data_IF_483909952524
#
_entry.id   IF_483909952524
#
_cell.length_a   1.000
_cell.length_b   1.000
_cell.length_c   1.000
_cell.angle_alpha   90.00
_cell.angle_beta   90.00
_cell.angle_gamma   90.00
#
_symmetry.space_group_name_H-M   'P 1'
#
loop_
_entity.id
_entity.type
_entity.pdbx_description
1 polymer ?
#
# COMPACT_ATOMS: atom_id res chain seq x y z
N UNK A 1 0.68 31.13 -23.73
CA UNK A 1 0.68 29.83 -23.38
C UNK A 1 1.11 29.70 -22.48
N UNK A 2 0.81 28.62 -21.35
CA UNK A 2 1.49 27.60 -20.24
C UNK A 2 0.65 26.89 -20.14
N UNK A 3 1.04 25.40 -20.81
CA UNK A 3 -0.11 24.08 -20.09
C UNK A 3 0.12 23.62 -18.98
N UNK A 4 -1.51 24.30 -17.86
CA UNK A 4 -1.29 23.25 -16.94
C UNK A 4 -1.46 21.76 -17.41
N UNK A 5 -0.83 20.99 -17.73
CA UNK A 5 -0.91 20.03 -17.90
C UNK A 5 -1.41 19.03 -16.31
N UNK A 6 -2.92 18.83 -16.16
CA UNK A 6 -3.16 18.36 -14.31
C UNK A 6 -1.98 16.95 -14.80
N UNK A 7 -1.48 17.04 -14.03
CA UNK A 7 -0.27 15.81 -13.42
C UNK A 7 -0.93 14.48 -12.75
N UNK A 8 -1.88 14.09 -13.47
CA UNK A 8 -2.77 12.83 -13.33
C UNK A 8 -2.23 11.83 -12.12
N UNK A 9 -2.03 12.04 -10.95
CA UNK A 9 -1.22 10.81 -10.19
C UNK A 9 -2.66 9.70 -10.04
N UNK A 10 -1.82 8.68 -10.84
CA UNK A 10 -2.82 7.64 -10.78
C UNK A 10 -2.49 6.63 -9.66
N UNK A 11 -3.54 6.48 -8.79
CA UNK A 11 -3.42 5.38 -7.86
C UNK A 11 -4.13 4.23 -7.72
N UNK A 12 -3.24 2.92 -8.12
CA UNK A 12 -3.82 1.64 -8.40
C UNK A 12 -4.64 0.86 -7.12
N UNK A 13 -5.17 0.21 -7.11
CA UNK A 13 -6.07 -0.90 -6.27
C UNK A 13 -5.99 -1.78 -7.01
N UNK A 14 -5.76 -3.03 -6.60
CA UNK A 14 -6.30 -4.40 -6.82
C UNK A 14 -6.51 -5.18 -5.88
N UNK A 15 -7.59 -5.94 -6.17
CA UNK A 15 -7.43 -7.03 -5.27
C UNK A 15 -7.20 -8.66 -5.83
N UNK A 16 -6.45 -9.53 -5.03
CA UNK A 16 -6.53 -10.76 -5.58
C UNK A 16 -6.72 -12.40 -4.59
N UNK A 17 -7.07 -13.23 -5.18
CA UNK A 17 -7.48 -13.91 -4.23
C UNK A 17 -6.19 -14.83 -3.65
N UNK A 18 -5.72 -14.69 -2.22
CA UNK A 18 -4.74 -15.58 -1.81
C UNK A 18 -5.33 -17.39 -1.16
N UNK A 19 -4.05 -17.65 -0.69
CA UNK A 19 -4.93 -19.29 -0.27
C UNK A 19 -5.48 -18.91 1.37
N UNK A 20 -6.36 -20.07 1.52
CA UNK A 20 -7.10 -20.00 2.49
C UNK A 20 -8.11 -19.28 2.66
N UNK A 21 -9.04 -19.00 1.68
CA UNK A 21 -10.23 -18.03 1.41
C UNK A 21 -9.76 -16.38 2.03
N UNK A 22 -8.84 -16.32 1.49
CA UNK A 22 -7.75 -14.80 1.96
C UNK A 22 -8.42 -13.77 0.59
N UNK A 23 -8.18 -12.47 0.77
CA UNK A 23 -7.98 -11.62 -0.62
C UNK A 23 -7.05 -10.66 0.15
N UNK A 24 -6.44 -10.58 -1.01
CA UNK A 24 -5.43 -9.41 -0.71
C UNK A 24 -5.39 -8.88 -1.33
N UNK A 25 -5.23 -7.53 -0.72
CA UNK A 25 -5.76 -5.67 -1.59
C UNK A 25 -4.49 -4.62 -1.63
N UNK A 26 -3.91 -4.57 -2.54
CA UNK A 26 -2.82 -3.94 -3.07
C UNK A 26 -3.50 -2.52 -3.01
N UNK A 27 -2.67 -1.32 -2.76
CA UNK A 27 -3.17 0.03 -2.88
C UNK A 27 -1.51 0.58 -3.12
N UNK A 28 -1.13 0.96 -4.64
CA UNK A 28 0.03 1.76 -5.14
C UNK A 28 -0.16 3.19 -5.75
N UNK A 29 0.39 4.27 -4.98
CA UNK A 29 0.53 5.42 -5.40
C UNK A 29 1.89 5.73 -6.30
N UNK A 30 2.16 6.40 -7.27
CA UNK A 30 2.85 6.98 -7.78
C UNK A 30 4.05 7.90 -7.08
N UNK A 31 4.11 7.58 -5.90
CA UNK A 31 5.23 8.45 -4.85
C UNK A 31 6.53 8.56 -5.00
N UNK A 32 7.22 9.23 -4.42
CA UNK A 32 8.60 8.29 -4.30
C UNK A 32 9.20 7.42 -3.66
N UNK A 33 8.08 6.87 -2.58
CA UNK A 33 7.98 5.09 -1.78
C UNK A 33 8.81 5.64 -0.69
N UNK A 34 9.27 4.99 0.53
CA UNK A 34 9.91 4.66 1.43
C UNK A 34 11.73 5.05 0.84
N UNK A 35 12.16 6.01 2.08
CA UNK A 35 13.84 5.93 1.58
C UNK A 35 14.37 5.54 2.77
N UNK A 36 13.73 4.82 3.90
CA UNK A 36 13.88 3.66 4.66
C UNK A 36 14.29 2.06 4.38
N UNK A 37 15.47 1.72 4.47
CA UNK A 37 15.40 0.70 4.57
C UNK A 37 14.59 -0.44 5.09
N UNK A 38 13.90 0.10 5.89
CA UNK A 38 12.91 -0.66 6.50
C UNK A 38 11.46 0.28 6.82
N UNK A 39 11.00 -0.20 5.39
CA UNK A 39 9.14 0.15 5.29
C UNK A 39 8.19 -0.22 6.62
N UNK A 40 8.34 -0.71 7.18
CA UNK A 40 7.67 -0.97 8.20
C UNK A 40 7.15 0.23 9.45
N UNK A 41 8.48 0.55 9.46
CA UNK A 41 8.48 1.64 10.80
C UNK A 41 7.49 2.91 10.24
N UNK A 42 6.67 2.82 9.06
CA UNK A 42 5.82 3.85 8.54
C UNK A 42 4.48 3.60 9.19
N UNK A 43 4.53 1.61 9.60
CA UNK A 43 3.65 1.46 10.71
C UNK A 43 3.35 1.82 12.23
N UNK A 44 4.41 2.32 12.41
CA UNK A 44 4.52 2.64 13.84
C UNK A 44 3.91 3.84 14.18
N UNK A 45 2.94 3.98 15.29
CA UNK A 45 2.05 5.08 15.92
C UNK A 45 3.35 6.50 15.68
N UNK A 46 2.58 7.51 15.28
CA UNK A 46 3.02 8.79 15.21
C UNK A 46 4.51 8.81 14.16
N UNK A 47 4.47 7.98 13.14
CA UNK A 47 5.39 8.12 12.63
C UNK A 47 4.86 8.99 11.16
N UNK A 48 5.37 10.46 10.76
CA UNK A 48 4.87 10.91 9.51
C UNK A 48 6.34 11.60 8.77
N UNK A 49 6.11 11.71 7.29
CA UNK A 49 6.85 12.06 6.53
C UNK A 49 6.52 13.83 5.96
N UNK A 50 5.47 14.10 6.88
CA UNK A 50 4.36 15.15 5.98
C UNK A 50 4.42 16.34 7.30
N UNK A 51 4.99 17.48 6.59
CA UNK A 51 4.88 19.00 7.91
C UNK A 51 3.90 19.30 8.18
N UNK A 52 2.97 18.73 8.50
CA UNK A 52 1.20 18.58 9.32
C UNK A 52 0.91 17.15 9.32
N UNK A 53 0.38 16.99 10.56
CA UNK A 53 -0.48 15.60 10.86
C UNK A 53 0.05 14.75 11.89
N UNK A 54 -0.29 14.40 12.71
CA UNK A 54 0.02 13.10 13.82
C UNK A 54 0.36 11.74 13.34
N UNK A 55 0.51 11.59 12.10
CA UNK A 55 1.26 10.04 11.76
C UNK A 55 0.56 8.69 12.41
N UNK A 56 -0.60 8.56 12.01
CA UNK A 56 -1.45 7.67 12.81
C UNK A 56 -2.55 7.21 11.99
N UNK A 57 -2.65 7.46 10.87
CA UNK A 57 -3.46 6.56 9.72
C UNK A 57 -2.86 5.51 9.60
N UNK A 58 -1.61 4.95 8.94
CA UNK A 58 -1.12 3.54 8.90
C UNK A 58 -1.04 2.69 10.06
N UNK A 59 -0.89 3.27 10.81
CA UNK A 59 -0.98 2.80 12.17
C UNK A 59 -2.61 2.31 12.84
N UNK A 60 -3.41 3.12 12.85
CA UNK A 60 -5.34 2.60 12.78
C UNK A 60 -5.50 1.31 11.56
N UNK A 61 -4.89 2.13 10.47
CA UNK A 61 -5.34 0.86 9.54
C UNK A 61 -4.51 -0.79 9.78
N UNK A 62 -3.04 -0.59 10.55
CA UNK A 62 -2.53 -2.03 10.67
C UNK A 62 -3.94 -2.81 12.05
N UNK A 63 -4.14 -1.59 13.02
CA UNK A 63 -4.93 -2.45 13.77
C UNK A 63 -6.30 -2.94 13.86
N UNK A 64 -6.85 -2.23 12.52
CA UNK A 64 -8.27 -2.35 11.96
C UNK A 64 -7.94 -3.81 11.21
N UNK A 65 -7.16 -4.10 10.36
CA UNK A 65 -6.59 -5.21 9.98
C UNK A 65 -6.24 -6.29 10.73
N UNK A 66 -5.63 -6.16 11.81
CA UNK A 66 -5.25 -6.91 13.10
C UNK A 66 -6.08 -7.58 13.52
N UNK A 67 -7.16 -6.53 13.89
CA UNK A 67 -8.48 -6.81 14.84
C UNK A 67 -9.59 -7.65 13.67
N UNK A 68 -9.56 -7.71 12.74
CA UNK A 68 -10.05 -8.70 11.96
C UNK A 68 -9.55 -10.18 11.29
N UNK A 69 -8.04 -10.03 11.78
CA UNK A 69 -7.21 -11.05 11.51
C UNK A 69 -6.53 -11.79 10.54
N UNK A 70 -6.00 -10.03 9.96
CA UNK A 70 -5.90 -10.07 8.42
C UNK A 70 -4.02 -9.48 9.24
N UNK A 71 -2.82 -9.47 8.01
CA UNK A 71 -1.88 -8.55 8.03
C UNK A 71 -1.77 -7.20 6.91
N UNK A 72 -1.17 -6.59 7.83
CA UNK A 72 -0.46 -5.27 7.06
C UNK A 72 0.69 -4.95 6.63
N UNK A 73 1.26 -5.48 5.31
CA UNK A 73 2.55 -5.07 4.91
C UNK A 73 2.54 -3.81 3.87
N UNK A 74 3.49 -3.02 4.35
CA UNK A 74 4.12 -1.93 3.50
C UNK A 74 5.40 -1.69 2.86
N UNK A 75 5.94 -1.44 1.37
CA UNK A 75 7.12 -1.58 1.10
C UNK A 75 7.29 -0.92 -0.06
N UNK A 76 8.20 -0.57 -0.81
CA UNK A 76 8.57 -0.21 -2.47
C UNK A 76 8.86 -1.38 -2.83
N UNK A 77 7.83 -0.74 -4.39
CA UNK A 77 7.19 -1.99 -5.36
C UNK A 77 5.92 -1.95 -6.05
N UNK A 78 5.60 -2.08 -7.21
CA UNK A 78 4.34 -3.07 -7.64
C UNK A 78 4.48 -4.59 -7.54
N UNK A 79 3.85 -5.02 -6.31
CA UNK A 79 3.43 -6.83 -6.37
C UNK A 79 3.34 -7.41 -7.74
N UNK A 80 4.47 -8.05 -8.51
CA UNK A 80 4.04 -8.99 -9.44
C UNK A 80 2.59 -9.22 -9.65
N UNK A 81 1.87 -8.16 -10.77
CA UNK A 81 0.37 -8.44 -11.38
C UNK A 81 0.59 -10.23 -11.71
N UNK A 82 -0.32 -10.58 -10.86
CA UNK A 82 -0.69 -12.12 -11.07
C UNK A 82 -1.31 -12.16 -12.59
N UNK A 83 -0.54 -12.27 -13.59
CA UNK A 83 -1.17 -12.16 -15.02
C UNK A 83 -0.08 -13.77 -15.85
N UNK A 84 0.48 -14.72 -14.64
CA UNK A 84 0.93 -15.85 -14.86
C UNK A 84 0.67 -17.07 -13.93
N UNK A 85 -0.95 -16.73 -13.17
CA UNK A 85 -1.35 -17.60 -12.40
C UNK A 85 -1.97 -18.70 -13.98
N UNK A 86 -1.49 -19.20 -14.70
CA UNK A 86 -1.77 -20.28 -15.32
C UNK A 86 -2.91 -21.09 -14.75
N UNK A 87 -3.56 -21.87 -15.96
CA UNK A 87 -4.32 -22.79 -15.04
C UNK A 87 -4.01 -23.87 -14.36
N UNK A 88 -4.10 -23.85 -12.90
CA UNK A 88 -4.18 -24.74 -11.99
C UNK A 88 -4.34 -25.80 -12.20
N UNK A 89 -3.07 -26.97 -12.84
CA UNK A 89 -3.77 -28.38 -13.55
C UNK A 89 -3.82 -29.15 -12.23
#
# INVERSE_FOLDING_TARGET
>A
MNGDSDDIRELRISTSQADAGCVVVTVCDPGPGFASQNPEQALAPFFTTKPTGLGMRLSICRSIIDAHGGELSIGNGVPPLDDDAGPAR
#
